data_IF_655624589857
#
_entry.id   IF_655624589857
#
_cell.length_a   1.000
_cell.length_b   1.000
_cell.length_c   1.000
_cell.angle_alpha   90.00
_cell.angle_beta   90.00
_cell.angle_gamma   90.00
#
_symmetry.space_group_name_H-M   'P 1'
#
loop_
_entity.id
_entity.type
_entity.pdbx_description
1 polymer ?
#
# COMPACT_ATOMS: atom_id res chain seq x y z
N UNK A 1 8.57 -25.41 -2.34
CA UNK A 1 8.88 -24.19 -2.31
C UNK A 1 7.50 -23.54 -1.65
N UNK A 2 7.79 -22.98 -0.72
CA UNK A 2 6.67 -22.30 0.27
C UNK A 2 6.41 -21.36 -0.23
N UNK A 3 5.23 -20.89 -0.68
CA UNK A 3 4.41 -20.26 -1.39
C UNK A 3 3.37 -19.93 -0.46
N UNK A 4 2.51 -18.94 -0.96
CA UNK A 4 1.73 -18.00 -0.21
C UNK A 4 0.04 -18.77 -0.46
N UNK A 5 -0.62 -18.83 0.89
CA UNK A 5 -1.96 -20.23 0.78
C UNK A 5 -2.99 -19.53 0.97
N UNK A 6 -3.05 -18.21 1.06
CA UNK A 6 -4.32 -16.87 1.19
C UNK A 6 -3.61 -15.62 0.97
N UNK A 7 -4.38 -14.82 0.29
CA UNK A 7 -4.28 -13.51 0.14
C UNK A 7 -5.82 -13.00 0.49
N UNK A 8 -5.82 -11.77 1.55
CA UNK A 8 -6.46 -11.15 2.25
C UNK A 8 -6.39 -9.77 1.44
N UNK A 9 -7.16 -8.95 0.40
CA UNK A 9 -7.28 -7.72 0.35
C UNK A 9 -8.14 -7.15 1.98
N UNK A 10 -7.23 -6.07 2.33
CA UNK A 10 -8.12 -5.01 3.35
C UNK A 10 -8.18 -3.37 2.81
N UNK A 11 -9.09 -2.96 3.36
CA UNK A 11 -9.32 -1.76 3.27
C UNK A 11 -9.44 -1.01 4.53
N UNK A 12 -8.44 -0.01 4.78
CA UNK A 12 -8.24 0.72 6.32
C UNK A 12 -9.11 2.05 6.08
N UNK A 13 -9.56 2.82 5.37
CA UNK A 13 -10.95 3.87 5.21
C UNK A 13 -10.63 4.14 3.25
N UNK A 14 -11.23 5.51 3.84
CA UNK A 14 -11.12 6.05 2.37
C UNK A 14 -10.03 7.73 2.39
N UNK A 15 -10.04 7.51 1.12
CA UNK A 15 -9.66 9.10 0.60
C UNK A 15 -10.14 9.77 -0.19
N UNK A 16 -11.33 10.78 -0.07
CA UNK A 16 -12.04 11.85 -1.04
C UNK A 16 -10.76 12.32 -1.55
N UNK A 17 -10.35 12.63 -2.88
CA UNK A 17 -8.92 13.62 -3.32
C UNK A 17 -9.68 13.97 -4.91
N UNK A 18 -9.24 14.93 -5.31
CA UNK A 18 -9.06 15.40 -6.94
C UNK A 18 -8.76 13.82 -7.65
N UNK A 19 -8.81 13.96 -8.82
CA UNK A 19 -8.73 13.32 -9.55
C UNK A 19 -7.40 13.17 -10.24
N UNK A 20 -6.39 14.49 -10.01
CA UNK A 20 -4.99 15.03 -10.61
C UNK A 20 -4.29 14.15 -9.58
N UNK A 21 -4.63 13.81 -8.20
CA UNK A 21 -3.64 12.64 -7.26
C UNK A 21 -3.28 11.88 -7.85
N UNK A 22 -4.53 10.77 -8.71
CA UNK A 22 -4.53 9.47 -8.96
C UNK A 22 -3.68 9.45 -10.74
N UNK A 23 -4.35 10.55 -11.13
CA UNK A 23 -3.46 10.77 -12.69
C UNK A 23 -3.10 12.19 -12.97
N UNK A 24 -2.35 11.91 -13.60
CA UNK A 24 -1.19 13.15 -13.71
C UNK A 24 -1.43 14.02 -14.97
N UNK A 25 -2.29 15.15 -14.69
CA UNK A 25 -2.86 15.94 -15.90
C UNK A 25 -4.63 14.96 -15.67
N UNK A 26 -5.21 14.83 -14.97
CA UNK A 26 -6.27 14.48 -14.61
C UNK A 26 -7.49 15.69 -14.43
N UNK A 27 -8.61 15.37 -14.17
CA UNK A 27 -9.83 16.76 -13.94
C UNK A 27 -9.68 16.99 -12.89
N UNK A 28 -9.44 18.30 -12.23
CA UNK A 28 -9.05 18.37 -10.93
C UNK A 28 -10.91 18.62 -10.12
N UNK A 29 -11.78 18.50 -11.05
CA UNK A 29 -12.80 18.82 -10.93
C UNK A 29 -13.51 17.68 -10.39
N UNK A 30 -13.43 16.50 -11.01
CA UNK A 30 -13.48 15.35 -10.63
C UNK A 30 -12.88 14.78 -9.14
N UNK A 31 -13.94 14.61 -8.49
CA UNK A 31 -13.62 13.60 -7.29
C UNK A 31 -13.57 12.06 -7.15
N UNK A 32 -12.76 11.71 -6.66
CA UNK A 32 -12.98 10.12 -6.49
C UNK A 32 -12.64 10.00 -4.65
N UNK A 33 -13.26 9.31 -4.37
CA UNK A 33 -13.51 8.09 -3.09
C UNK A 33 -12.28 6.63 -3.05
N UNK A 34 -11.39 6.94 -2.97
CA UNK A 34 -10.04 5.64 -3.11
C UNK A 34 -10.46 5.02 -1.50
N UNK A 35 -10.34 3.74 -2.09
CA UNK A 35 -9.95 2.97 -0.70
C UNK A 35 -8.13 3.21 -0.30
N UNK A 36 -8.33 3.19 0.55
CA UNK A 36 -6.62 2.86 1.21
C UNK A 36 -6.66 1.59 1.43
N UNK A 37 -5.21 0.62 0.81
CA UNK A 37 -5.28 -0.62 0.59
C UNK A 37 -4.27 -1.12 1.62
N UNK A 38 -4.94 -2.39 1.88
CA UNK A 38 -3.55 -3.19 2.23
C UNK A 38 -4.06 -4.69 2.23
N UNK A 39 -2.53 -6.01 2.42
CA UNK A 39 -2.83 -7.06 2.20
C UNK A 39 -2.10 -7.92 2.89
N UNK A 40 -2.91 -9.07 3.36
CA UNK A 40 -2.93 -10.22 4.23
C UNK A 40 -2.77 -11.04 3.40
N UNK A 41 -1.13 -11.83 3.17
CA UNK A 41 -0.93 -13.22 2.74
C UNK A 41 0.01 -14.15 3.71
N UNK A 42 -0.78 -15.74 3.70
CA UNK A 42 -0.72 -16.37 4.91
C UNK A 42 0.41 -17.16 4.47
N UNK A 43 1.08 -17.32 5.18
CA UNK A 43 2.90 -17.81 5.43
C UNK A 43 2.29 -19.22 6.14
N UNK A 44 3.42 -20.26 6.00
CA UNK A 44 3.90 -21.33 7.22
C UNK A 44 3.39 -21.12 8.81
N UNK A 45 3.99 -19.89 8.83
CA UNK A 45 4.47 -19.14 10.29
C UNK A 45 3.86 -18.14 10.72
N UNK A 46 2.78 -17.99 10.06
CA UNK A 46 1.80 -16.25 10.06
C UNK A 46 1.79 -15.52 9.17
N UNK A 47 0.87 -14.53 9.28
CA UNK A 47 0.58 -13.44 8.35
C UNK A 47 1.72 -12.56 7.86
N UNK A 48 1.91 -12.46 6.28
CA UNK A 48 2.71 -10.87 6.50
C UNK A 48 1.63 -10.34 5.59
N UNK A 49 1.68 -8.69 6.38
CA UNK A 49 1.00 -7.67 6.17
C UNK A 49 1.50 -6.70 5.30
N UNK A 50 1.24 -5.94 4.08
CA UNK A 50 1.59 -5.39 3.01
C UNK A 50 0.77 -4.50 3.27
N UNK A 51 1.50 -2.88 3.66
CA UNK A 51 0.86 -1.86 3.83
C UNK A 51 -0.22 -1.90 5.41
N UNK A 52 0.04 -0.72 6.07
CA UNK A 52 -0.83 -0.90 7.70
C UNK A 52 -1.83 0.56 7.69
N UNK A 53 -2.26 1.33 6.23
CA UNK A 53 -3.48 2.17 6.58
C UNK A 53 -2.94 3.09 7.35
N UNK A 54 -3.87 4.16 7.50
CA UNK A 54 -3.71 5.28 8.76
C UNK A 54 -3.17 5.27 10.18
N UNK A 55 -2.44 6.08 10.41
CA UNK A 55 -2.56 6.83 11.73
C UNK A 55 -4.14 7.43 12.50
N UNK A 56 -4.26 6.81 12.60
CA UNK A 56 -5.60 7.00 12.95
C UNK A 56 -6.06 8.17 14.33
N UNK A 57 -5.38 8.65 14.98
CA UNK A 57 -5.04 9.55 16.41
C UNK A 57 -5.12 10.97 15.42
N UNK A 58 -3.76 11.01 14.08
CA UNK A 58 -3.88 12.05 12.88
C UNK A 58 -4.94 12.30 12.28
N UNK A 59 -6.17 11.39 12.07
CA UNK A 59 -6.73 12.05 11.09
C UNK A 59 -8.45 11.90 12.07
N UNK A 60 -8.14 11.71 13.27
CA UNK A 60 -9.56 11.69 14.56
C UNK A 60 -9.06 13.18 15.27
N UNK A 61 -7.83 13.54 15.60
CA UNK A 61 -7.81 14.03 16.68
C UNK A 61 -8.13 15.78 16.00
N UNK A 62 -8.79 16.66 16.13
CA UNK A 62 -8.98 17.96 14.84
C UNK A 62 -7.85 18.92 14.87
N UNK A 63 -6.67 18.60 15.74
CA UNK A 63 -6.09 19.64 16.01
C UNK A 63 -4.86 18.70 15.26
N UNK A 64 -4.42 17.31 15.47
CA UNK A 64 -3.76 16.58 14.95
C UNK A 64 -3.92 16.49 13.10
N UNK A 65 -5.10 16.47 12.83
CA UNK A 65 -5.42 16.50 11.09
C UNK A 65 -4.72 17.96 10.73
N UNK A 66 -5.00 18.98 11.68
CA UNK A 66 -4.48 20.44 10.96
C UNK A 66 -3.16 20.50 10.86
N UNK A 67 -2.34 19.52 11.68
CA UNK A 67 -0.98 19.66 11.74
C UNK A 67 -1.04 18.84 10.80
N UNK A 68 -0.93 17.74 10.37
CA UNK A 68 -0.77 16.87 9.00
C UNK A 68 -1.41 16.64 7.92
N UNK A 69 -2.57 16.71 7.91
CA UNK A 69 -3.22 16.76 6.58
C UNK A 69 -4.03 18.07 6.31
N UNK A 70 -4.09 19.22 7.32
CA UNK A 70 -4.47 20.47 6.50
C UNK A 70 -3.76 20.82 5.89
N UNK A 71 -2.73 20.57 5.63
CA UNK A 71 -1.63 21.08 4.69
C UNK A 71 -2.30 20.74 3.11
N UNK A 72 -2.30 19.69 3.14
CA UNK A 72 -3.11 19.05 1.92
C UNK A 72 -4.95 19.33 1.64
N UNK A 73 -4.89 20.20 1.95
CA UNK A 73 -6.41 20.57 1.86
C UNK A 73 -7.63 20.02 0.70
N UNK A 74 -7.13 19.13 -0.27
CA UNK A 74 -7.57 18.66 -1.39
C UNK A 74 -7.75 17.25 -1.11
N UNK A 75 -6.79 16.32 -0.06
CA UNK A 75 -7.19 14.94 0.19
C UNK A 75 -8.35 15.22 2.50
N UNK A 76 -9.31 14.12 1.67
CA UNK A 76 -9.67 14.15 3.32
C UNK A 76 -9.41 12.97 3.56
N UNK A 77 -9.11 12.16 4.41
CA UNK A 77 -8.81 10.74 5.02
C UNK A 77 -10.26 10.21 5.59
N UNK A 78 -10.95 9.49 5.23
CA UNK A 78 -12.52 8.63 5.91
C UNK A 78 -12.25 7.59 6.65
N UNK A 79 -11.90 7.46 7.79
CA UNK A 79 -11.73 6.24 8.73
C UNK A 79 -12.84 5.10 8.97
N UNK A 80 -12.71 3.69 9.22
CA UNK A 80 -13.75 2.97 8.65
C UNK A 80 -14.97 3.02 10.26
N UNK A 81 -14.18 3.45 11.31
CA UNK A 81 -15.28 3.82 12.18
C UNK A 81 -14.73 5.08 13.04
N UNK A 82 -15.70 5.48 13.79
CA UNK A 82 -15.48 6.97 14.18
C UNK A 82 -14.53 7.00 16.05
N UNK A 83 -14.70 5.52 16.52
CA UNK A 83 -13.90 5.72 18.10
C UNK A 83 -13.45 4.15 17.52
N UNK A 84 -13.24 3.95 16.97
CA UNK A 84 -12.40 2.31 16.38
C UNK A 84 -10.97 2.42 15.62
N UNK A 85 -10.20 2.17 16.08
CA UNK A 85 -8.97 1.68 15.05
C UNK A 85 -8.98 1.17 14.12
N UNK A 86 -9.40 1.85 12.72
CA UNK A 86 -9.22 1.48 11.50
C UNK A 86 -8.52 0.19 11.19
N UNK A 87 -7.18 -0.19 11.34
CA UNK A 87 -6.54 -1.20 11.60
C UNK A 87 -7.16 -2.63 11.96
N UNK A 88 -7.24 -2.26 13.49
CA UNK A 88 -8.38 -3.39 14.47
C UNK A 88 -9.64 -3.78 13.40
N UNK A 89 -10.70 -2.86 13.43
CA UNK A 89 -11.56 -2.73 12.52
C UNK A 89 -11.51 -3.89 11.34
N UNK A 90 -10.10 -3.33 10.36
CA UNK A 90 -10.18 -4.28 9.05
C UNK A 90 -9.70 -5.56 9.19
N UNK A 91 -9.23 -5.94 10.32
CA UNK A 91 -8.68 -7.51 10.78
C UNK A 91 -9.82 -8.20 11.76
N UNK A 92 -10.94 -7.38 12.40
CA UNK A 92 -11.96 -8.19 12.88
C UNK A 92 -12.57 -8.22 11.91
N UNK A 93 -13.26 -7.69 10.63
CA UNK A 93 -13.69 -8.06 9.57
C UNK A 93 -13.40 -9.00 9.02
N UNK A 94 -12.45 -9.79 8.73
CA UNK A 94 -11.22 -11.04 7.91
C UNK A 94 -11.54 -11.88 9.06
N UNK A 95 -11.42 -11.78 10.18
CA UNK A 95 -11.41 -12.93 11.41
C UNK A 95 -9.70 -13.31 11.68
N UNK A 96 -8.67 -12.54 11.59
CA UNK A 96 -7.32 -12.23 11.61
C UNK A 96 -6.71 -11.52 12.81
N UNK A 97 -6.40 -12.16 13.35
CA UNK A 97 -5.96 -11.26 15.30
C UNK A 97 -4.18 -10.43 14.41
N UNK A 98 -4.65 -9.44 14.56
CA UNK A 98 -3.07 -8.25 14.34
C UNK A 98 -2.01 -8.92 14.72
N UNK A 99 -2.42 -9.44 16.40
CA UNK A 99 -0.71 -10.62 16.85
C UNK A 99 0.23 -11.78 15.85
N UNK A 100 -0.91 -12.31 15.33
CA UNK A 100 -0.24 -13.18 14.19
C UNK A 100 0.20 -12.60 12.95
N UNK A 101 0.18 -11.30 12.73
CA UNK A 101 1.34 -10.76 11.57
C UNK A 101 2.74 -11.01 12.31
N UNK A 102 3.31 -11.73 11.71
CA UNK A 102 4.74 -12.03 12.06
C UNK A 102 6.02 -11.52 10.62
N UNK A 103 5.14 -10.09 10.03
CA UNK A 103 5.86 -9.77 9.01
C UNK A 103 5.30 -8.42 8.33
N UNK A 104 5.87 -7.04 8.14
CA UNK A 104 5.18 -6.34 7.49
C UNK A 104 6.05 -5.83 6.14
N UNK A 105 5.47 -5.50 5.25
CA UNK A 105 6.27 -5.31 4.05
C UNK A 105 5.57 -3.75 3.61
N UNK A 106 6.00 -2.90 3.70
CA UNK A 106 5.54 -1.19 3.23
C UNK A 106 6.21 -0.82 1.72
N UNK A 107 5.24 -0.40 1.18
CA UNK A 107 5.38 -0.17 -0.68
C UNK A 107 5.73 1.52 -0.44
N UNK A 108 5.35 2.01 0.51
CA UNK A 108 5.93 3.52 0.64
C UNK A 108 5.65 3.84 2.10
N UNK A 109 6.06 5.31 2.19
CA UNK A 109 5.89 6.18 3.90
C UNK A 109 5.02 6.75 3.83
N UNK A 110 3.89 6.98 2.99
CA UNK A 110 2.42 7.99 2.85
C UNK A 110 1.66 7.65 3.96
N UNK A 111 0.96 8.43 4.54
CA UNK A 111 0.60 8.36 5.57
C UNK A 111 -0.71 7.22 6.14
N UNK A 112 -1.16 6.97 4.56
CA UNK A 112 -2.24 6.18 4.64
C UNK A 112 -1.70 4.35 4.29
N UNK A 113 -0.14 4.16 3.87
CA UNK A 113 0.26 2.90 4.08
C UNK A 113 1.08 2.56 5.04
N UNK A 114 1.77 4.02 6.20
CA UNK A 114 3.02 3.48 6.98
C UNK A 114 2.34 4.41 8.50
N UNK A 115 0.96 4.98 8.19
CA UNK A 115 0.28 5.12 9.41
C UNK A 115 -0.14 4.37 10.82
N UNK A 116 -0.52 3.17 10.07
CA UNK A 116 -0.53 1.75 10.75
C UNK A 116 0.75 1.28 11.78
N UNK A 117 1.58 1.23 11.33
CA UNK A 117 3.23 1.20 11.49
C UNK A 117 3.60 0.98 12.93
N UNK A 118 3.00 1.50 14.00
CA UNK A 118 3.02 1.87 15.34
C UNK A 118 2.78 0.50 16.21
N UNK A 119 1.26 -0.16 15.45
CA UNK A 119 1.05 -1.65 15.48
C UNK A 119 1.91 -2.73 16.05
N UNK A 120 2.97 -2.51 15.42
CA UNK A 120 4.04 -3.33 15.08
C UNK A 120 5.42 -3.41 15.37
N UNK A 121 6.07 -1.79 15.67
CA UNK A 121 7.01 -1.36 15.74
C UNK A 121 7.50 -2.48 17.23
N UNK A 122 8.65 -2.87 17.21
CA UNK A 122 9.47 -3.83 18.37
C UNK A 122 8.73 -5.00 18.44
N UNK A 123 7.55 -5.79 17.29
CA UNK A 123 7.29 -7.05 17.47
C UNK A 123 7.70 -7.89 16.60
N UNK A 124 7.70 -7.13 14.98
CA UNK A 124 8.23 -8.16 13.86
C UNK A 124 9.07 -7.43 13.34
N UNK A 125 9.58 -7.39 12.13
CA UNK A 125 10.69 -6.88 10.94
C UNK A 125 9.46 -6.06 9.96
N UNK A 126 10.08 -5.43 9.63
CA UNK A 126 9.35 -4.15 8.95
C UNK A 126 9.87 -4.08 7.57
N UNK A 127 9.90 -4.46 6.46
CA UNK A 127 10.68 -3.71 5.02
C UNK A 127 9.99 -3.12 4.21
N UNK A 128 11.05 -2.95 3.60
CA UNK A 128 11.07 -1.35 3.18
C UNK A 128 12.50 -1.05 1.82
N UNK A 129 12.03 -0.31 0.77
CA UNK A 129 13.71 0.16 0.15
C UNK A 129 14.24 0.96 1.01
N UNK A 130 15.58 0.60 1.09
CA UNK A 130 16.81 1.68 1.74
C UNK A 130 16.48 2.82 1.76
N UNK A 131 16.22 3.42 0.13
CA UNK A 131 16.19 4.76 -0.48
C UNK A 131 15.01 5.62 -0.03
N UNK A 132 13.79 4.67 0.10
CA UNK A 132 12.56 5.22 0.73
C UNK A 132 12.89 5.85 2.04
N UNK A 133 13.20 4.53 3.09
CA UNK A 133 13.59 5.17 4.28
C UNK A 133 14.29 6.41 4.79
N UNK A 134 15.13 6.52 3.41
CA UNK A 134 16.59 7.69 3.91
C UNK A 134 15.90 9.09 2.96
N UNK A 135 14.31 8.64 2.14
CA UNK A 135 14.11 9.96 1.49
C UNK A 135 13.30 9.90 3.08
N UNK A 136 12.11 9.77 3.15
CA UNK A 136 11.19 9.90 4.93
C UNK A 136 11.90 10.41 5.88
N UNK A 137 13.30 10.53 6.17
CA UNK A 137 14.11 10.77 7.05
C UNK A 137 15.28 11.95 6.55
N UNK A 138 15.00 12.29 5.27
CA UNK A 138 16.09 13.18 5.08
C UNK A 138 15.25 15.02 5.77
N UNK A 139 16.30 16.19 5.78
CA UNK A 139 15.92 16.97 6.15
C UNK A 139 15.24 18.13 5.57
N UNK A 140 15.17 17.32 4.44
CA UNK A 140 14.33 17.98 2.83
C UNK A 140 12.79 18.55 3.58
N UNK A 141 12.14 19.81 3.99
CA UNK A 141 10.86 19.80 3.87
C UNK A 141 9.54 19.05 2.90
N UNK A 142 10.30 18.93 1.94
CA UNK A 142 9.14 18.38 1.19
C UNK A 142 8.37 16.55 1.21
N UNK A 143 9.13 15.71 2.26
CA UNK A 143 8.40 14.33 2.87
C UNK A 143 6.71 15.03 3.41
N UNK A 144 6.98 15.60 4.53
CA UNK A 144 6.31 16.69 5.25
C UNK A 144 4.73 16.77 4.38
N UNK A 145 5.70 17.54 3.50
CA UNK A 145 4.83 18.41 3.02
C UNK A 145 3.66 17.75 2.07
N UNK A 146 4.27 16.09 1.38
CA UNK A 146 3.64 15.57 0.69
C UNK A 146 3.01 14.00 1.24
N UNK A 147 2.72 14.11 2.62
CA UNK A 147 1.87 13.31 3.39
C UNK A 147 3.08 12.26 4.08
N UNK A 148 4.20 12.17 3.95
CA UNK A 148 5.19 11.37 4.51
C UNK A 148 5.37 11.77 6.13
N UNK A 149 4.53 11.01 6.94
CA UNK A 149 5.13 11.66 8.40
C UNK A 149 5.50 11.12 9.73
N UNK A 150 6.64 11.25 9.47
CA UNK A 150 7.84 10.93 10.25
C UNK A 150 7.58 10.50 11.64
N UNK A 151 6.49 10.77 12.26
CA UNK A 151 5.65 10.48 13.25
C UNK A 151 5.15 9.03 13.31
N UNK A 152 4.83 8.97 11.76
CA UNK A 152 4.42 7.19 11.69
C UNK A 152 5.76 6.18 11.48
N UNK A 153 6.66 6.48 11.53
CA UNK A 153 7.95 5.82 11.07
C UNK A 153 9.36 5.76 11.69
N UNK A 154 9.36 7.26 12.32
CA UNK A 154 11.15 7.54 12.88
C UNK A 154 10.81 7.12 13.95
N UNK A 155 10.94 5.63 14.44
CA UNK A 155 11.00 5.37 15.57
C UNK A 155 12.02 4.11 15.90
N UNK A 156 12.57 3.97 16.88
CA UNK A 156 13.76 3.23 17.11
C UNK A 156 13.46 1.60 17.53
N UNK A 157 12.64 1.26 17.82
CA UNK A 157 12.08 0.16 18.12
C UNK A 157 11.20 -0.78 16.81
N UNK A 158 11.30 -0.05 15.63
CA UNK A 158 11.17 -0.07 14.17
C UNK A 158 12.29 -1.32 13.77
N UNK A 159 12.02 -2.43 13.32
CA UNK A 159 12.92 -3.64 13.03
C UNK A 159 12.74 -3.64 11.80
N UNK A 160 13.70 -2.21 11.11
CA UNK A 160 13.82 -2.17 9.80
C UNK A 160 14.72 -3.34 8.72
N UNK A 161 14.02 -4.17 7.89
CA UNK A 161 14.62 -4.78 6.53
C UNK A 161 14.67 -3.96 5.77
N UNK A 162 15.61 -3.24 5.25
CA UNK A 162 15.77 -2.48 4.11
C UNK A 162 16.52 -3.21 2.57
N UNK A 163 15.75 -3.39 2.37
CA UNK A 163 16.14 -3.64 0.37
C UNK A 163 16.89 -2.82 -0.24
N UNK A 164 17.92 -2.75 -1.59
CA UNK A 164 18.46 -2.51 -2.17
C UNK A 164 18.05 -2.67 -3.80
N UNK A 165 16.92 -2.85 -3.89
CA UNK A 165 16.25 -3.60 -5.37
C UNK A 165 15.08 -4.66 -5.09
N UNK A 166 15.47 -5.75 -5.89
CA UNK A 166 14.28 -6.92 -5.56
C UNK A 166 14.94 -7.90 -4.44
N UNK A 167 13.43 -8.00 -3.31
CA UNK A 167 13.94 -9.04 -2.33
C UNK A 167 12.64 -9.61 -1.93
N UNK A 168 13.12 -10.95 -1.93
CA UNK A 168 12.10 -11.97 -1.20
C UNK A 168 12.21 -11.23 0.30
N UNK A 169 11.02 -11.04 1.04
CA UNK A 169 10.49 -10.46 1.73
C UNK A 169 10.03 -11.90 2.84
N UNK A 170 9.62 -12.50 2.40
CA UNK A 170 8.85 -13.72 2.59
C UNK A 170 8.72 -15.04 1.66
N UNK A 171 8.61 -16.24 1.58
CA UNK A 171 8.73 -17.34 0.89
C UNK A 171 7.59 -17.13 -0.07
N UNK A 172 7.73 -16.54 -1.63
CA UNK A 172 6.43 -16.42 -2.29
C UNK A 172 6.17 -15.25 -2.51
N UNK A 173 6.78 -14.12 -1.63
CA UNK A 173 6.43 -12.52 -2.04
C UNK A 173 8.17 -11.66 -2.26
N UNK A 174 7.98 -11.02 -3.47
CA UNK A 174 8.88 -10.63 -3.78
C UNK A 174 8.41 -8.48 -3.77
N UNK A 175 9.22 -8.27 -3.20
CA UNK A 175 9.39 -7.13 -2.95
C UNK A 175 10.17 -6.19 -4.08
N UNK A 176 9.18 -5.64 -5.55
CA UNK A 176 10.37 -5.41 -6.30
C UNK A 176 10.05 -3.10 -6.64
N UNK A 177 11.39 -2.57 -6.56
CA UNK A 177 11.60 -1.56 -6.91
C UNK A 177 10.16 -0.94 -8.48
N UNK A 178 9.35 0.49 -7.70
CA UNK A 178 8.90 0.52 -8.44
C UNK A 178 8.71 2.25 -8.28
N UNK A 179 10.34 2.78 -8.15
CA UNK A 179 10.27 4.07 -8.04
C UNK A 179 9.59 4.73 -9.19
N UNK A 180 8.92 5.78 -8.32
CA UNK A 180 8.12 6.74 -9.59
C UNK A 180 7.19 8.08 -8.40
N UNK A 181 5.93 7.29 -7.77
CA UNK A 181 5.48 7.80 -7.13
C UNK A 181 5.99 8.51 -5.79
N UNK A 182 7.04 7.57 -5.14
CA UNK A 182 8.14 7.86 -3.80
C UNK A 182 9.31 7.75 -4.67
N UNK A 183 10.59 8.59 -4.17
CA UNK A 183 11.89 8.29 -4.53
C UNK A 183 12.27 6.87 -4.72
N UNK A 184 11.33 6.07 -3.16
CA UNK A 184 12.22 4.33 -3.26
C UNK A 184 10.84 3.37 -3.10
N UNK A 185 9.71 3.89 -3.45
CA UNK A 185 8.53 3.06 -3.86
C UNK A 185 9.18 1.34 -4.31
N UNK A 186 8.06 1.01 -3.62
CA UNK A 186 7.73 -0.85 -3.95
C UNK A 186 6.96 -1.54 -4.18
N UNK A 187 6.37 -2.52 -4.89
CA UNK A 187 5.39 -3.05 -5.26
C UNK A 187 5.56 -4.75 -5.17
N UNK A 188 5.01 -5.47 -4.56
CA UNK A 188 4.66 -6.85 -4.46
C UNK A 188 4.09 -7.99 -5.59
N UNK A 189 4.98 -8.63 -5.74
CA UNK A 189 4.54 -10.46 -6.43
C UNK A 189 4.61 -11.06 -5.51
N UNK A 190 3.16 -11.71 -5.35
CA UNK A 190 2.91 -13.05 -4.56
C UNK A 190 2.67 -13.88 -5.88
N UNK A 191 3.15 -15.12 -5.28
CA UNK A 191 2.77 -16.43 -5.59
C UNK A 191 2.25 -17.27 -4.80
N UNK A 192 1.33 -17.77 -5.50
CA UNK A 192 -0.04 -18.73 -4.78
C UNK A 192 0.61 -20.44 -4.52
N UNK A 193 0.30 -20.76 -3.79
CA UNK A 193 0.57 -22.31 -3.23
C UNK A 193 -0.46 -22.93 -4.90
N UNK A 194 -0.33 -24.28 -5.13
CA UNK A 194 -0.85 -25.00 -6.68
C UNK A 194 -2.58 -24.66 -6.04
N UNK A 195 -2.66 -25.00 -4.79
CA UNK A 195 -4.14 -24.83 -4.56
C UNK A 195 -4.95 -23.97 -4.53
N UNK A 196 -4.04 -23.00 -3.94
CA UNK A 196 -4.71 -21.90 -3.58
C UNK A 196 -4.62 -21.20 -5.43
N UNK A 197 -3.76 -20.72 -6.20
CA UNK A 197 -3.89 -20.86 -7.46
C UNK A 197 -5.05 -21.59 -8.10
N UNK A 198 -5.09 -22.95 -8.18
CA UNK A 198 -6.76 -23.48 -8.66
C UNK A 198 -7.78 -22.87 -8.16
N UNK A 199 -7.73 -22.76 -7.19
CA UNK A 199 -9.17 -21.93 -6.26
C UNK A 199 -9.23 -20.53 -6.80
N UNK A 200 -8.33 -20.03 -7.11
CA UNK A 200 -8.11 -18.19 -7.68
C UNK A 200 -8.45 -18.35 -8.67
N UNK A 201 -8.13 -19.00 -9.79
CA UNK A 201 -7.60 -19.29 -10.88
C UNK A 201 -6.72 -18.87 -11.41
N UNK A 202 -5.65 -18.15 -10.85
CA UNK A 202 -4.49 -17.38 -11.30
C UNK A 202 -3.08 -18.00 -10.63
N UNK A 203 -1.98 -17.79 -11.04
CA UNK A 203 -1.20 -18.53 -10.28
C UNK A 203 -0.37 -17.48 -9.05
N UNK A 204 -0.81 -16.40 -9.34
CA UNK A 204 -0.29 -14.97 -8.38
C UNK A 204 -0.87 -13.89 -8.63
N UNK A 205 -0.61 -12.82 -7.99
CA UNK A 205 -0.51 -10.97 -8.12
C UNK A 205 0.64 -10.29 -8.17
N UNK A 206 0.54 -9.26 -8.66
CA UNK A 206 1.35 -8.28 -9.08
C UNK A 206 0.32 -7.24 -8.49
N UNK A 207 0.79 -6.43 -6.96
CA UNK A 207 0.34 -5.49 -6.11
C UNK A 207 1.17 -4.16 -6.54
N UNK A 208 0.30 -3.43 -7.32
CA UNK A 208 1.01 -2.23 -7.86
C UNK A 208 1.09 -1.37 -6.74
N UNK A 209 -0.04 -1.23 -5.42
CA UNK A 209 0.06 -0.16 -4.82
C UNK A 209 0.05 1.14 -5.39
N UNK A 210 1.06 2.09 -4.90
CA UNK A 210 0.99 3.83 -5.63
C UNK A 210 1.85 3.82 -6.58
N UNK A 211 2.40 2.52 -7.68
CA UNK A 211 3.12 2.46 -8.72
C UNK A 211 1.77 2.52 -9.79
N UNK A 212 0.45 2.50 -9.28
CA UNK A 212 -0.85 2.54 -10.14
C UNK A 212 -1.83 2.61 -9.53
N UNK A 213 -2.45 3.76 -8.85
CA UNK A 213 -3.50 3.87 -8.22
C UNK A 213 -5.11 3.29 -8.82
N UNK A 214 -5.49 3.78 -10.26
CA UNK A 214 -6.36 3.42 -11.18
C UNK A 214 -5.78 2.16 -12.04
N UNK A 215 -7.14 1.45 -12.50
CA UNK A 215 -6.94 0.51 -13.59
C UNK A 215 -6.49 1.64 -14.73
N UNK A 216 -7.18 2.66 -15.02
CA UNK A 216 -6.99 3.04 -15.91
C UNK A 216 -4.93 3.97 -16.34
N UNK A 217 -4.52 4.26 -14.94
CA UNK A 217 -3.19 3.78 -15.21
C UNK A 217 -2.74 2.60 -16.11
N UNK A 218 -2.95 1.43 -15.07
CA UNK A 218 -2.32 0.34 -15.96
C UNK A 218 -2.56 0.14 -17.64
N UNK A 219 -3.90 0.58 -17.82
CA UNK A 219 -4.76 0.20 -18.97
C UNK A 219 -3.94 1.36 -20.36
N UNK A 220 -3.87 2.84 -20.13
CA UNK A 220 -3.65 3.58 -20.72
C UNK A 220 -2.29 3.94 -20.62
N UNK A 221 -1.59 3.63 -19.78
CA UNK A 221 -0.43 3.97 -19.22
C UNK A 221 0.18 5.47 -18.73
N UNK A 222 -0.84 5.64 -18.19
CA UNK A 222 -0.89 7.26 -17.52
C UNK A 222 -0.35 7.19 -16.31
N UNK A 223 0.47 8.26 -16.40
CA UNK A 223 1.28 8.56 -14.83
C UNK A 223 0.68 8.94 -13.48
N UNK A 224 1.03 8.12 -12.86
CA UNK A 224 -0.05 9.14 -11.27
C UNK A 224 0.39 10.25 -10.92
N UNK A 225 -0.62 10.92 -10.57
CA UNK A 225 -0.49 12.41 -10.39
C UNK A 225 0.53 12.86 -9.20
N UNK A 226 0.16 12.02 -7.71
CA UNK A 226 0.97 12.06 -6.58
C UNK A 226 1.98 12.28 -6.20
N UNK A 227 3.21 12.03 -7.08
CA UNK A 227 4.50 11.83 -7.51
C UNK A 227 5.52 12.82 -6.67
N UNK A 228 6.28 12.33 -5.78
CA UNK A 228 6.69 13.46 -5.17
C UNK A 228 8.41 13.19 -5.29
N UNK A 229 9.11 14.71 -5.84
CA UNK A 229 10.63 14.02 -5.92
C UNK A 229 10.88 12.89 -7.17
N UNK A 230 10.20 12.90 -8.03
CA UNK A 230 10.14 12.02 -9.68
C UNK A 230 9.60 12.43 -10.43
N UNK A 231 9.89 12.22 -11.52
CA UNK A 231 8.61 12.13 -12.98
C UNK A 231 7.72 11.44 -13.42
N UNK A 232 6.70 11.89 -13.98
CA UNK A 232 5.79 11.50 -14.78
C UNK A 232 6.10 10.08 -15.68
N UNK A 233 7.67 10.15 -15.87
CA UNK A 233 8.20 9.13 -17.17
C UNK A 233 8.81 8.10 -15.77
N UNK A 234 9.05 8.23 -15.10
CA UNK A 234 9.72 6.97 -14.05
C UNK A 234 8.21 6.33 -13.59
N UNK A 235 7.39 7.12 -13.33
CA UNK A 235 6.10 6.35 -12.69
C UNK A 235 5.43 5.78 -14.16
N UNK A 236 5.24 5.60 -15.36
CA UNK A 236 4.93 5.04 -16.32
C UNK A 236 6.13 3.83 -16.47
N UNK A 237 7.16 4.19 -16.04
CA UNK A 237 8.39 3.17 -16.39
C UNK A 237 8.43 1.78 -15.47
N UNK A 238 7.72 2.32 -13.99
CA UNK A 238 6.86 1.71 -13.01
C UNK A 238 5.98 0.59 -13.09
N UNK A 239 4.44 1.32 -14.08
CA UNK A 239 3.87 0.65 -14.54
C UNK A 239 4.38 -0.13 -15.65
N UNK A 240 4.30 0.25 -16.24
CA UNK A 240 5.45 -0.71 -17.83
C UNK A 240 5.99 -2.14 -17.34
N UNK A 241 6.85 -1.94 -16.18
CA UNK A 241 7.59 -2.88 -15.41
C UNK A 241 6.50 -3.77 -14.92
N UNK A 242 5.75 -3.40 -14.42
CA UNK A 242 4.60 -4.53 -13.57
C UNK A 242 3.66 -5.18 -14.72
N UNK A 243 3.55 -4.76 -15.83
CA UNK A 243 2.54 -5.01 -16.88
C UNK A 243 3.73 -6.35 -17.41
N UNK A 244 4.84 -5.80 -17.38
CA UNK A 244 5.77 -7.09 -17.97
C UNK A 244 5.79 -8.30 -16.99
N UNK A 245 6.16 -8.27 -15.64
CA UNK A 245 6.27 -9.16 -14.71
C UNK A 245 4.79 -9.76 -14.79
N UNK A 246 3.54 -9.19 -14.81
CA UNK A 246 2.32 -9.98 -14.71
C UNK A 246 2.36 -10.88 -15.86
N UNK A 247 2.75 -10.40 -17.17
CA UNK A 247 2.54 -10.85 -18.42
C UNK A 247 3.20 -12.09 -18.29
N UNK A 248 4.85 -11.99 -17.95
CA UNK A 248 5.68 -12.79 -18.04
C UNK A 248 5.31 -14.44 -17.14
N UNK A 249 4.47 -13.89 -15.69
CA UNK A 249 4.23 -14.98 -14.90
C UNK A 249 2.73 -15.34 -15.43
N UNK A 250 2.07 -15.03 -16.11
CA UNK A 250 0.23 -15.03 -15.92
C UNK A 250 -0.19 -14.55 -14.80
N UNK A 251 0.37 -13.72 -14.39
CA UNK A 251 0.16 -13.04 -12.54
C UNK A 251 -1.01 -11.86 -12.84
N UNK A 252 -2.36 -11.71 -12.51
CA UNK A 252 -3.40 -10.93 -12.09
C UNK A 252 -2.35 -9.23 -11.72
N UNK A 253 -2.62 -8.61 -12.50
CA UNK A 253 -1.86 -7.11 -12.08
C UNK A 253 -3.74 -6.32 -11.00
N UNK A 254 -2.89 -5.67 -9.98
CA UNK A 254 -3.98 -5.26 -9.34
C UNK A 254 -3.48 -4.01 -9.02
N UNK A 255 -4.16 -2.31 -9.56
CA UNK A 255 -3.87 -1.40 -8.73
C UNK A 255 -4.58 -0.85 -7.45
N UNK A 256 -3.93 0.00 -6.79
CA UNK A 256 -3.54 0.14 -5.29
C UNK A 256 -5.13 0.62 -5.10
N UNK A 257 -5.28 1.95 -5.35
CA UNK A 257 -6.35 2.85 -5.21
C UNK A 257 -8.19 2.82 -5.78
N UNK A 258 -8.19 1.71 -7.18
CA UNK A 258 -9.04 2.31 -7.11
C UNK A 258 -10.57 1.62 -6.95
N UNK A 259 -11.48 2.51 -6.79
CA UNK A 259 -12.76 2.24 -6.24
C UNK A 259 -13.59 1.46 -6.55
N UNK A 260 -13.32 0.36 -8.02
CA UNK A 260 -14.24 -0.14 -8.66
C UNK A 260 -13.58 -1.72 -8.73
N UNK A 261 -12.14 -1.67 -8.82
CA UNK A 261 -11.17 -2.92 -8.44
C UNK A 261 -11.11 -3.35 -7.57
N UNK A 262 -10.59 -2.31 -6.68
CA UNK A 262 -10.19 -3.13 -5.59
C UNK A 262 -10.97 -3.94 -4.56
N UNK A 263 -12.58 -2.88 -4.39
CA UNK A 263 -13.89 -4.29 -3.68
C UNK A 263 -14.10 -5.47 -4.61
N UNK A 264 -14.07 -5.17 -5.97
CA UNK A 264 -13.79 -5.71 -6.79
C UNK A 264 -13.21 -7.38 -6.66
N UNK A 265 -12.01 -7.21 -6.31
CA UNK A 265 -10.77 -8.09 -6.21
C UNK A 265 -11.14 -8.54 -4.76
N UNK A 266 -11.14 -7.63 -3.68
CA UNK A 266 -11.42 -8.51 -2.70
C UNK A 266 -13.25 -9.22 -2.88
N UNK A 267 -14.04 -9.07 -3.59
CA UNK A 267 -15.21 -10.20 -3.60
C UNK A 267 -14.81 -10.89 -4.39
N UNK A 268 -13.62 -11.15 -5.41
CA UNK A 268 -13.65 -12.33 -5.73
C UNK A 268 -13.21 -13.14 -5.09
N UNK A 269 -11.92 -13.10 -4.26
CA UNK A 269 -11.70 -14.18 -3.26
C UNK A 269 -12.37 -14.70 -1.74
N UNK A 270 -13.55 -14.09 -1.68
CA UNK A 270 -14.67 -14.23 -0.96
C UNK A 270 -14.39 -13.68 0.08
N UNK A 271 -13.59 -12.35 -0.01
CA UNK A 271 -13.39 -11.73 1.65
C UNK A 271 -14.69 -10.53 1.66
N UNK A 272 -14.98 -10.30 2.47
CA UNK A 272 -16.03 -9.13 2.64
C UNK A 272 -15.08 -7.78 2.77
N UNK A 273 -16.29 -7.00 1.88
CA UNK A 273 -15.70 -5.42 2.51
C UNK A 273 -16.72 -4.41 2.98
N UNK A 274 -15.83 -3.60 3.80
CA UNK A 274 -16.66 -2.63 4.96
C UNK A 274 -17.49 -1.42 3.45
#
# INVERSE_FOLDING_TARGET
MTTVRRVIPLTFGWEDLPQTISIHGGDPSVRLREPVPGVLCELDGGWLLLDTGFNVPLVRDPHLYRRFHGRNHDIRAELLDDDRDSLEVAFELVGVDPGDVSIVGLSHLHNDHAGGLRHFAGRVPVHCQRRELAYGLSAHPGPEEHGIFRIDFDDAAVDWRLGDGETEIAPGVIAVPTYGHTPGHQSFVVTLSPETAEAYGVPGFVLAFDAADLQRNIDEELAVGGFIDTTPEETIDAIRRLKAIAADKGYRLVPGHDPEVWPAFTRSLGIPSP
#
